data_IF_796721288528
#
_entry.id   IF_796721288528
#
_cell.length_a   1.000
_cell.length_b   1.000
_cell.length_c   1.000
_cell.angle_alpha   90.00
_cell.angle_beta   90.00
_cell.angle_gamma   90.00
#
_symmetry.space_group_name_H-M   'P 1'
#
loop_
_entity.id
_entity.type
_entity.pdbx_description
1 polymer ?
#
# COMPACT_ATOMS: atom_id res chain seq x y z
N UNK A 1 17.52 -9.58 -23.43
CA UNK A 1 17.76 -10.37 -23.91
C UNK A 1 19.03 -11.22 -23.99
N UNK A 2 19.88 -10.43 -24.83
CA UNK A 2 21.33 -11.05 -25.06
C UNK A 2 22.01 -11.17 -23.57
N UNK A 3 21.83 -10.44 -22.33
CA UNK A 3 22.33 -10.89 -21.56
C UNK A 3 21.58 -12.20 -20.69
N UNK A 4 20.88 -12.65 -20.75
CA UNK A 4 20.43 -13.63 -20.50
C UNK A 4 20.75 -15.02 -21.54
N UNK A 5 20.73 -14.52 -22.61
CA UNK A 5 21.45 -15.78 -23.63
C UNK A 5 23.05 -15.87 -23.20
N UNK A 6 23.37 -15.20 -23.10
CA UNK A 6 25.42 -14.92 -22.21
C UNK A 6 25.07 -15.56 -21.18
N UNK A 7 23.88 -15.60 -20.30
CA UNK A 7 24.01 -16.48 -18.89
C UNK A 7 23.91 -17.74 -19.35
N UNK A 8 22.63 -18.13 -20.14
CA UNK A 8 22.24 -19.74 -20.32
C UNK A 8 23.64 -19.95 -20.62
N UNK A 9 24.04 -19.53 -21.61
CA UNK A 9 25.38 -20.53 -22.59
C UNK A 9 26.52 -20.40 -21.40
N UNK A 10 26.94 -19.70 -20.88
CA UNK A 10 27.62 -20.08 -19.42
C UNK A 10 27.24 -20.98 -18.50
N UNK A 11 26.28 -20.98 -18.01
CA UNK A 11 25.50 -21.87 -17.13
C UNK A 11 25.57 -23.26 -18.08
N UNK A 12 25.35 -23.43 -19.48
CA UNK A 12 25.48 -24.99 -20.15
C UNK A 12 26.39 -25.25 -20.62
N UNK A 13 27.87 -24.30 -20.53
CA UNK A 13 28.86 -24.95 -20.21
C UNK A 13 29.32 -25.18 -19.17
N UNK A 14 29.08 -24.95 -17.92
CA UNK A 14 29.46 -25.23 -16.57
C UNK A 14 28.71 -26.85 -16.59
N UNK A 15 27.51 -26.60 -16.32
CA UNK A 15 27.17 -27.87 -16.03
C UNK A 15 27.59 -28.64 -17.25
N UNK A 16 27.96 -28.69 -18.35
CA UNK A 16 28.68 -29.88 -18.89
C UNK A 16 30.32 -30.26 -18.17
N UNK A 17 30.59 -29.36 -17.56
CA UNK A 17 32.27 -29.54 -16.77
C UNK A 17 31.84 -29.87 -15.66
N UNK A 18 30.82 -30.03 -15.02
CA UNK A 18 30.20 -30.72 -14.06
C UNK A 18 30.35 -32.60 -14.26
N UNK A 19 30.13 -32.65 -15.70
CA UNK A 19 29.88 -33.69 -15.53
C UNK A 19 30.96 -35.16 -15.80
N UNK A 20 32.28 -34.36 -15.70
CA UNK A 20 33.45 -35.09 -15.82
C UNK A 20 33.32 -35.08 -14.06
N UNK A 21 33.73 -34.58 -13.20
CA UNK A 21 33.80 -34.96 -12.00
C UNK A 21 32.99 -35.74 -11.39
N UNK A 22 31.28 -35.46 -11.71
CA UNK A 22 30.48 -36.26 -11.45
C UNK A 22 30.39 -37.72 -11.50
N UNK A 23 31.16 -37.96 -13.02
CA UNK A 23 31.39 -39.47 -13.23
C UNK A 23 32.78 -39.91 -12.47
N UNK A 24 33.93 -39.22 -12.07
CA UNK A 24 35.05 -39.52 -11.30
C UNK A 24 34.72 -39.31 -10.06
N UNK A 25 33.60 -39.11 -9.47
CA UNK A 25 33.15 -39.68 -7.97
C UNK A 25 32.35 -41.13 -7.76
N UNK A 26 31.55 -40.78 -9.05
CA UNK A 26 30.93 -42.34 -8.98
C UNK A 26 32.09 -43.29 -9.17
N UNK A 27 32.55 -43.03 -10.25
CA UNK A 27 33.97 -44.44 -10.16
C UNK A 27 34.73 -44.46 -8.91
N UNK A 28 34.66 -43.61 -8.42
CA UNK A 28 36.18 -43.56 -7.28
C UNK A 28 35.43 -44.08 -5.74
N UNK A 29 34.14 -43.65 -5.62
CA UNK A 29 33.37 -44.42 -4.83
C UNK A 29 32.92 -45.63 -3.98
N UNK A 30 32.93 -46.20 -5.13
CA UNK A 30 32.78 -48.32 -4.92
C UNK A 30 33.96 -48.69 -4.85
N UNK A 31 35.00 -48.18 -5.70
CA UNK A 31 36.31 -48.48 -5.69
C UNK A 31 37.52 -48.37 -4.32
N UNK A 32 36.73 -47.47 -3.68
CA UNK A 32 37.41 -46.66 -2.38
C UNK A 32 36.99 -47.65 -1.42
N UNK A 33 35.72 -48.62 -1.77
CA UNK A 33 35.20 -49.21 -1.13
C UNK A 33 35.93 -50.67 -0.64
N UNK A 34 36.22 -51.11 -1.87
CA UNK A 34 36.98 -52.25 -2.50
C UNK A 34 38.71 -51.84 -2.43
N UNK A 35 38.94 -50.72 -1.80
CA UNK A 35 40.60 -50.87 -1.45
C UNK A 35 41.22 -50.19 -2.48
N UNK A 36 40.82 -50.46 -3.79
CA UNK A 36 41.38 -50.38 -5.06
C UNK A 36 41.63 -49.03 -5.27
N UNK A 37 41.43 -47.76 -4.60
CA UNK A 37 42.14 -46.56 -5.16
C UNK A 37 42.32 -45.75 -3.22
N UNK A 38 43.07 -45.01 -3.29
CA UNK A 38 43.78 -43.99 -2.36
C UNK A 38 42.49 -43.05 -2.02
N UNK A 39 42.82 -42.85 -0.55
CA UNK A 39 41.67 -41.54 0.03
C UNK A 39 41.71 -40.07 -0.44
N UNK A 40 42.80 -39.86 -0.75
CA UNK A 40 43.61 -39.01 -1.27
C UNK A 40 42.76 -38.94 -2.67
N UNK A 41 42.71 -39.36 -3.65
CA UNK A 41 42.34 -39.85 -4.91
C UNK A 41 40.95 -39.54 -4.98
N UNK A 42 40.19 -40.09 -4.00
CA UNK A 42 38.51 -40.00 -3.35
C UNK A 42 38.89 -38.36 -3.18
N UNK A 43 39.11 -37.93 -2.07
CA UNK A 43 39.34 -36.34 -1.72
C UNK A 43 39.49 -35.56 -2.66
N UNK A 44 40.12 -36.03 -3.66
CA UNK A 44 40.59 -35.12 -4.70
C UNK A 44 39.67 -34.79 -5.72
N UNK A 45 38.86 -36.53 -5.67
CA UNK A 45 37.76 -36.72 -7.05
C UNK A 45 36.18 -35.22 -6.10
N UNK A 46 35.86 -35.68 -5.05
CA UNK A 46 35.13 -34.84 -4.35
C UNK A 46 35.53 -33.78 -3.83
N UNK A 47 36.35 -32.92 -3.81
CA UNK A 47 36.54 -31.74 -4.12
C UNK A 47 36.45 -31.18 -5.41
N UNK A 48 37.05 -31.86 -6.47
CA UNK A 48 36.41 -30.87 -8.14
C UNK A 48 35.37 -31.07 -8.34
N UNK A 49 34.53 -32.13 -7.59
CA UNK A 49 33.37 -31.70 -7.53
C UNK A 49 32.44 -30.89 -6.89
N UNK A 50 33.04 -30.59 -6.06
CA UNK A 50 32.03 -29.60 -5.27
C UNK A 50 32.52 -28.14 -5.83
N UNK A 51 33.83 -28.12 -5.94
CA UNK A 51 34.23 -26.85 -7.20
C UNK A 51 33.31 -26.78 -8.75
N UNK A 52 33.02 -27.41 -9.01
CA UNK A 52 32.19 -27.45 -10.23
C UNK A 52 30.81 -27.16 -10.18
N UNK A 53 30.34 -27.52 -9.08
CA UNK A 53 28.93 -27.38 -8.53
C UNK A 53 28.92 -25.92 -7.99
N UNK A 54 30.02 -25.29 -7.68
CA UNK A 54 30.14 -23.94 -7.29
C UNK A 54 30.01 -23.21 -8.20
N UNK A 55 30.55 -23.52 -9.34
CA UNK A 55 30.62 -22.62 -10.87
C UNK A 55 29.54 -23.07 -11.44
N UNK A 56 28.31 -23.93 -11.56
CA UNK A 56 27.48 -24.01 -11.52
C UNK A 56 25.84 -23.29 -11.00
N UNK A 57 26.29 -23.00 -9.39
CA UNK A 57 25.26 -22.58 -8.41
C UNK A 57 25.90 -21.37 -9.01
N UNK A 58 26.96 -20.69 -9.11
CA UNK A 58 27.35 -19.25 -9.59
C UNK A 58 26.95 -18.78 -10.84
N UNK A 59 27.00 -19.50 -12.04
CA UNK A 59 26.05 -19.18 -13.25
C UNK A 59 24.84 -19.20 -12.79
N UNK A 60 24.06 -20.03 -12.21
CA UNK A 60 22.50 -20.45 -12.23
C UNK A 60 22.26 -18.60 -11.51
N UNK A 61 22.79 -18.25 -10.49
CA UNK A 61 22.60 -16.98 -10.25
C UNK A 61 22.61 -15.88 -10.50
N UNK A 62 23.70 -15.86 -11.60
CA UNK A 62 24.02 -14.62 -12.59
C UNK A 62 22.86 -14.66 -13.68
N UNK A 63 22.57 -15.78 -13.84
CA UNK A 63 21.35 -15.99 -14.83
C UNK A 63 19.76 -15.50 -14.26
N UNK A 64 19.57 -15.69 -13.26
CA UNK A 64 18.28 -15.17 -12.58
C UNK A 64 18.78 -13.79 -11.86
N UNK A 65 19.76 -12.86 -12.04
CA UNK A 65 20.12 -11.92 -11.95
C UNK A 65 19.75 -11.10 -13.27
N UNK A 66 19.81 -11.22 -14.29
CA UNK A 66 20.11 -11.03 -15.67
C UNK A 66 18.26 -11.06 -16.24
N UNK A 67 17.90 -12.27 -15.74
CA UNK A 67 16.06 -12.39 -15.87
C UNK A 67 15.71 -11.18 -14.90
N UNK A 68 16.30 -11.26 -13.91
CA UNK A 68 15.40 -9.66 -12.57
C UNK A 68 15.91 -8.43 -13.87
N UNK A 69 17.08 -8.34 -14.12
CA UNK A 69 17.41 -6.97 -14.98
C UNK A 69 16.03 -7.16 -15.52
N UNK A 70 15.88 -7.96 -16.30
CA UNK A 70 14.93 -8.25 -18.25
C UNK A 70 13.21 -7.47 -17.12
N UNK A 71 12.82 -8.10 -16.38
CA UNK A 71 11.60 -7.90 -15.34
C UNK A 71 12.03 -6.90 -15.35
N UNK A 72 12.42 -5.93 -14.95
CA UNK A 72 12.89 -4.79 -13.96
C UNK A 72 12.45 -3.74 -15.64
N UNK A 73 12.42 -4.16 -16.76
CA UNK A 73 11.92 -3.44 -18.04
C UNK A 73 10.75 -3.62 -18.35
N UNK A 74 10.13 -4.38 -17.79
CA UNK A 74 8.76 -4.09 -17.84
C UNK A 74 7.83 -4.00 -16.82
N UNK A 75 7.62 -2.13 -16.32
CA UNK A 75 6.75 -1.64 -15.42
C UNK A 75 5.51 -1.96 -15.39
N UNK A 76 5.10 -2.26 -14.21
CA UNK A 76 3.33 -2.60 -14.13
C UNK A 76 3.20 -1.90 -12.80
N UNK A 77 1.67 -1.01 -12.46
CA UNK A 77 1.44 -0.43 -11.74
C UNK A 77 0.97 -1.72 -10.39
N UNK A 78 1.81 -1.30 -8.97
CA UNK A 78 1.49 -2.04 -7.80
C UNK A 78 0.13 -2.05 -7.86
N UNK A 79 -1.28 -1.32 -8.05
CA UNK A 79 -2.53 -0.29 -7.41
C UNK A 79 -2.93 -0.64 -8.86
N UNK A 80 -4.37 -0.87 -8.36
CA UNK A 80 -5.24 -0.22 -9.31
C UNK A 80 -5.89 1.05 -9.43
N UNK A 81 -6.08 1.59 -10.08
CA UNK A 81 -6.43 3.21 -10.50
C UNK A 81 -6.18 3.93 -11.39
N UNK A 82 -6.17 5.07 -11.18
CA UNK A 82 -5.80 6.16 -12.43
C UNK A 82 -4.63 6.77 -12.73
N UNK A 83 -4.20 6.38 -13.93
CA UNK A 83 -2.67 6.61 -14.34
C UNK A 83 -2.64 8.63 -14.68
N UNK A 84 -2.17 9.25 -13.94
CA UNK A 84 -1.82 10.38 -14.37
C UNK A 84 -0.92 10.75 -15.79
N UNK A 85 -0.59 11.90 -15.92
CA UNK A 85 -0.12 12.70 -17.08
C UNK A 85 1.50 12.05 -16.54
N UNK A 86 1.94 11.62 -17.74
CA UNK A 86 3.60 10.77 -18.47
C UNK A 86 4.41 12.14 -17.91
N UNK A 87 5.16 12.07 -17.02
CA UNK A 87 6.26 12.52 -16.92
C UNK A 87 7.72 12.29 -18.06
N UNK A 88 7.56 10.88 -18.25
CA UNK A 88 8.62 10.34 -19.08
C UNK A 88 8.22 10.54 -20.25
N UNK A 89 8.95 11.13 -21.49
CA UNK A 89 8.72 10.46 -22.91
C UNK A 89 9.37 10.04 -23.34
N UNK A 90 8.74 9.30 -24.46
CA UNK A 90 9.13 8.35 -25.19
C UNK A 90 10.79 8.61 -25.94
N UNK A 91 11.86 8.05 -26.24
CA UNK A 91 13.15 8.25 -26.01
C UNK A 91 13.95 9.08 -24.95
N UNK A 92 13.22 9.44 -23.45
CA UNK A 92 13.85 10.09 -22.64
C UNK A 92 14.79 9.01 -21.96
N UNK A 93 15.73 9.22 -21.75
CA UNK A 93 17.04 8.43 -20.49
C UNK A 93 16.26 8.33 -18.97
N UNK A 94 15.89 7.42 -18.74
CA UNK A 94 15.45 6.59 -17.49
C UNK A 94 16.37 6.04 -16.55
N UNK A 95 16.85 6.53 -15.08
CA UNK A 95 17.58 6.53 -14.53
C UNK A 95 16.84 5.55 -13.06
N UNK A 96 17.37 4.38 -12.46
CA UNK A 96 16.89 3.05 -11.29
C UNK A 96 16.18 3.97 -10.59
N UNK A 97 15.21 4.07 -9.90
CA UNK A 97 14.87 4.60 -8.58
C UNK A 97 15.01 6.53 -8.13
N UNK A 98 15.18 7.15 -9.32
CA UNK A 98 15.53 8.16 -10.34
C UNK A 98 14.73 9.21 -10.70
N UNK A 99 14.27 8.56 -11.96
CA UNK A 99 12.75 8.73 -12.70
C UNK A 99 12.12 8.91 -12.29
N UNK A 100 10.49 9.96 -11.89
CA UNK A 100 9.39 9.17 -12.25
C UNK A 100 9.08 9.70 -13.45
N UNK A 101 8.29 8.46 -13.40
CA UNK A 101 7.31 7.86 -15.08
C UNK A 101 6.30 8.41 -14.82
N UNK A 102 5.61 8.18 -14.19
CA UNK A 102 4.00 8.36 -14.23
C UNK A 102 3.78 8.07 -12.51
N UNK A 103 2.50 8.67 -11.99
CA UNK A 103 1.70 8.74 -10.82
C UNK A 103 0.54 7.36 -11.13
N UNK A 104 0.13 6.68 -10.06
CA UNK A 104 -1.38 6.11 -10.11
C UNK A 104 -1.72 6.32 -8.84
N UNK A 105 -3.11 7.15 -8.93
CA UNK A 105 -3.74 6.66 -7.77
C UNK A 105 -4.74 5.91 -7.97
N UNK A 106 -5.16 5.49 -6.71
CA UNK A 106 -6.11 4.81 -6.54
C UNK A 106 -7.49 5.72 -6.05
N UNK A 107 -8.61 5.28 -6.68
CA UNK A 107 -9.52 6.31 -6.44
C UNK A 107 -11.06 6.08 -5.75
N UNK A 108 -10.66 4.57 -5.09
CA UNK A 108 -11.94 3.62 -4.96
C UNK A 108 -11.19 2.77 -3.70
N UNK A 109 -11.44 3.09 -2.58
CA UNK A 109 -12.02 3.98 -1.78
C UNK A 109 -11.14 5.39 -2.17
N UNK A 110 -11.61 6.47 -1.75
CA UNK A 110 -10.69 7.66 -1.81
C UNK A 110 -10.70 7.89 -0.40
N UNK A 111 -9.57 8.43 -0.20
CA UNK A 111 -9.14 8.68 1.48
C UNK A 111 -9.82 10.02 1.64
N UNK A 112 -10.08 10.83 2.66
CA UNK A 112 -10.44 12.34 2.95
C UNK A 112 -9.81 12.29 4.63
N UNK A 113 -9.06 13.27 4.49
CA UNK A 113 -7.99 13.86 5.63
C UNK A 113 -9.08 15.75 6.26
N UNK A 114 -9.28 15.04 7.35
CA UNK A 114 -9.83 16.88 8.10
C UNK A 114 -8.96 17.07 9.17
N UNK A 115 -8.81 18.48 9.69
CA UNK A 115 -8.26 18.40 10.91
C UNK A 115 -9.77 18.57 12.09
N UNK A 116 -9.41 17.65 13.06
CA UNK A 116 -10.04 17.83 14.23
C UNK A 116 -10.04 18.59 15.36
N UNK A 117 -11.11 19.23 15.65
CA UNK A 117 -10.35 20.40 16.40
C UNK A 117 -10.18 18.91 18.36
N UNK A 118 -8.89 19.37 19.27
CA UNK A 118 -9.07 18.62 19.94
C UNK A 118 -10.41 18.24 21.16
N UNK A 119 -11.02 19.89 21.31
CA UNK A 119 -12.57 19.74 22.11
C UNK A 119 -13.75 18.58 21.54
N UNK A 120 -13.77 18.54 20.24
CA UNK A 120 -14.48 17.65 19.32
C UNK A 120 -13.61 16.12 19.64
N UNK A 121 -12.51 15.98 19.48
CA UNK A 121 -12.20 14.39 19.57
C UNK A 121 -12.17 14.43 21.00
N UNK A 122 -12.12 15.04 22.20
CA UNK A 122 -12.61 14.44 23.30
C UNK A 122 -14.32 14.03 23.53
N UNK A 123 -14.98 14.80 22.94
CA UNK A 123 -16.17 14.68 22.86
C UNK A 123 -16.74 13.28 22.48
N UNK A 124 -16.06 13.09 21.36
CA UNK A 124 -16.37 11.71 20.30
C UNK A 124 -16.09 10.99 21.32
N UNK A 125 -14.16 10.72 21.77
CA UNK A 125 -13.98 10.03 22.46
C UNK A 125 -14.60 9.34 24.03
N UNK A 126 -15.42 10.57 24.47
CA UNK A 126 -16.17 10.46 25.87
C UNK A 126 -17.48 9.48 25.77
N UNK A 127 -18.08 10.20 24.30
CA UNK A 127 -19.20 9.00 23.67
C UNK A 127 -18.87 7.66 23.42
N UNK A 128 -17.90 6.85 23.24
CA UNK A 128 -16.60 5.84 22.67
C UNK A 128 -17.18 5.65 21.55
N UNK A 129 -17.33 6.71 20.76
CA UNK A 129 -17.26 7.14 18.74
C UNK A 129 -16.11 6.07 18.69
N UNK A 130 -14.79 6.60 19.11
CA UNK A 130 -13.35 6.35 18.80
C UNK A 130 -13.27 4.74 19.12
N UNK A 131 -14.04 4.33 19.52
CA UNK A 131 -13.54 2.72 19.81
C UNK A 131 -14.75 1.90 19.52
N UNK A 132 -16.06 1.81 19.21
CA UNK A 132 -16.69 1.46 19.10
C UNK A 132 -17.76 1.16 17.68
N UNK A 133 -16.93 0.41 16.86
CA UNK A 133 -17.49 0.17 15.46
C UNK A 133 -18.65 0.20 15.18
N UNK A 134 -19.83 0.17 16.47
CA UNK A 134 -21.29 -0.20 16.47
C UNK A 134 -21.58 1.57 15.19
N UNK A 135 -20.90 2.38 16.44
CA UNK A 135 -21.59 4.33 15.73
C UNK A 135 -21.03 4.42 14.48
N UNK A 136 -20.00 3.74 13.40
CA UNK A 136 -20.12 3.90 12.56
C UNK A 136 -20.68 3.38 11.82
N UNK A 137 -21.17 2.03 11.98
CA UNK A 137 -22.26 1.42 10.99
C UNK A 137 -23.74 2.02 11.27
N UNK A 138 -24.15 2.73 12.70
CA UNK A 138 -25.25 3.53 12.74
C UNK A 138 -25.15 4.55 11.73
N UNK A 139 -24.34 5.58 12.29
CA UNK A 139 -24.56 6.96 11.51
C UNK A 139 -23.65 7.41 10.41
N UNK A 140 -22.08 6.66 10.07
CA UNK A 140 -21.37 7.00 9.09
C UNK A 140 -21.44 8.22 8.61
N UNK A 141 -20.39 8.95 8.14
CA UNK A 141 -19.66 10.17 7.94
C UNK A 141 -20.40 10.72 6.23
N UNK A 142 -20.72 11.60 6.51
CA UNK A 142 -21.51 12.50 5.11
C UNK A 142 -20.50 13.35 4.99
N UNK A 143 -19.75 13.44 3.44
CA UNK A 143 -19.04 14.50 3.05
C UNK A 143 -19.78 15.02 1.82
N UNK A 144 -19.64 16.36 2.61
CA UNK A 144 -19.95 17.81 1.77
C UNK A 144 -19.39 18.06 0.73
N UNK A 145 -19.36 18.11 -0.82
CA UNK A 145 -18.44 18.78 -1.69
C UNK A 145 -18.55 20.47 -1.31
N UNK A 146 -17.58 20.73 -2.28
CA UNK A 146 -16.86 22.22 -2.17
C UNK A 146 -18.42 23.07 -2.93
N UNK A 147 -19.27 22.86 -3.57
CA UNK A 147 -20.43 23.33 -4.42
C UNK A 147 -21.87 23.13 -3.39
N UNK A 148 -20.99 22.70 -2.01
CA UNK A 148 -22.70 22.71 -0.72
C UNK A 148 -23.68 21.48 -0.97
N UNK A 149 -23.24 20.17 -2.28
CA UNK A 149 -23.67 18.53 -2.18
C UNK A 149 -23.62 17.84 -1.38
N UNK A 150 -24.33 16.96 -1.17
CA UNK A 150 -24.00 15.65 -0.21
C UNK A 150 -23.21 14.92 -1.18
N UNK A 151 -22.16 14.36 -0.78
CA UNK A 151 -21.59 12.79 -1.44
C UNK A 151 -22.77 11.79 -1.29
N UNK A 152 -23.07 11.26 -2.31
CA UNK A 152 -23.94 9.87 -2.02
C UNK A 152 -23.55 8.73 -0.82
N UNK A 153 -22.55 8.59 -1.39
CA UNK A 153 -21.95 7.51 -0.39
C UNK A 153 -21.42 7.85 0.78
N UNK A 154 -21.86 7.12 2.07
CA UNK A 154 -21.59 7.39 3.20
C UNK A 154 -19.88 7.24 3.33
N UNK A 155 -18.86 7.62 4.45
CA UNK A 155 -17.81 7.25 4.61
C UNK A 155 -17.62 6.80 6.11
N UNK A 156 -16.49 5.82 6.30
CA UNK A 156 -15.93 5.28 7.47
C UNK A 156 -14.65 5.80 8.11
N UNK A 157 -14.43 6.27 9.54
CA UNK A 157 -13.48 6.59 9.74
C UNK A 157 -12.67 5.68 9.94
N UNK A 158 -11.22 5.90 9.30
CA UNK A 158 -10.22 4.86 9.36
C UNK A 158 -9.30 4.78 10.18
N UNK A 159 -8.92 5.96 10.79
CA UNK A 159 -7.93 6.14 11.34
C UNK A 159 -8.14 7.66 12.05
N UNK A 160 -7.38 7.81 13.36
CA UNK A 160 -7.54 9.04 13.94
C UNK A 160 -6.13 9.12 14.14
N UNK A 161 -5.16 10.32 14.15
CA UNK A 161 -3.77 10.50 14.36
C UNK A 161 -3.17 10.23 15.69
N UNK A 162 -2.57 9.97 16.17
CA UNK A 162 -1.98 9.53 17.69
C UNK A 162 -2.00 11.17 18.42
N UNK A 163 -1.21 11.92 17.50
CA UNK A 163 -0.43 12.75 18.33
C UNK A 163 -1.79 14.12 18.04
N UNK A 164 -1.76 15.06 18.94
CA UNK A 164 -1.89 16.35 18.23
C UNK A 164 -1.11 16.90 17.32
N UNK A 165 -0.59 17.65 16.27
CA UNK A 165 -0.05 18.70 15.64
C UNK A 165 0.39 19.65 16.60
N UNK A 166 1.61 19.88 17.46
CA UNK A 166 2.12 21.07 18.42
C UNK A 166 2.15 22.37 17.58
N UNK A 167 1.89 22.35 16.16
CA UNK A 167 2.42 23.65 15.52
C UNK A 167 0.80 24.08 15.34
N UNK A 168 0.06 23.42 14.99
CA UNK A 168 -1.50 23.89 14.62
C UNK A 168 -3.10 23.02 15.39
N UNK A 169 -2.28 22.59 16.49
CA UNK A 169 -3.46 22.12 17.63
C UNK A 169 -4.18 20.60 16.96
N UNK A 170 -4.97 20.62 15.92
CA UNK A 170 -5.91 19.47 15.47
C UNK A 170 -5.31 18.80 15.28
N UNK A 171 -5.91 17.64 15.28
CA UNK A 171 -5.67 16.10 15.23
C UNK A 171 -6.18 15.93 13.96
N UNK A 172 -5.39 14.76 12.96
CA UNK A 172 -5.75 14.26 11.75
C UNK A 172 -6.59 13.44 11.73
N UNK A 173 -8.03 13.24 11.06
CA UNK A 173 -8.81 12.07 11.24
C UNK A 173 -8.52 11.92 9.56
N UNK A 174 -9.01 10.53 9.40
CA UNK A 174 -8.61 9.97 7.93
C UNK A 174 -9.97 9.33 7.72
N UNK A 175 -10.54 9.33 6.76
CA UNK A 175 -12.20 8.60 6.35
C UNK A 175 -12.14 8.15 5.13
N UNK A 176 -12.41 6.69 5.06
CA UNK A 176 -12.57 6.58 3.46
C UNK A 176 -14.09 6.51 3.26
N UNK A 177 -14.19 6.94 1.65
CA UNK A 177 -15.25 7.01 1.12
C UNK A 177 -15.45 6.02 0.16
N UNK A 178 -16.44 5.51 -0.20
CA UNK A 178 -16.47 4.65 -1.85
C UNK A 178 -16.84 5.74 -2.85
N UNK A 179 -16.13 5.31 -3.87
CA UNK A 179 -16.02 6.46 -5.59
C UNK A 179 -15.89 5.44 -6.50
N UNK A 180 -17.13 4.98 -6.09
CA UNK A 180 -17.52 4.01 -7.78
C UNK A 180 -17.44 5.09 -9.21
N UNK A 181 -18.00 6.17 -8.90
CA UNK A 181 -18.36 6.64 -9.79
C UNK A 181 -17.04 7.60 -10.46
N UNK A 182 -16.09 7.40 -9.46
CA UNK A 182 -15.06 8.11 -9.41
C UNK A 182 -14.95 9.98 -9.80
N UNK A 183 -16.17 10.52 -9.06
CA UNK A 183 -16.65 11.62 -8.96
C UNK A 183 -14.88 12.32 -8.17
N UNK A 184 -15.40 11.68 -6.46
CA UNK A 184 -13.99 12.64 -5.75
C UNK A 184 -12.73 12.43 -6.78
N UNK A 185 -11.89 13.45 -6.42
CA UNK A 185 -10.43 13.57 -7.26
C UNK A 185 -9.37 13.82 -6.13
N UNK A 186 -7.92 13.39 -6.33
CA UNK A 186 -7.27 13.88 -5.25
C UNK A 186 -6.85 15.37 -5.24
N UNK A 187 -6.85 16.39 -4.38
CA UNK A 187 -6.66 17.29 -3.73
C UNK A 187 -7.60 17.96 -3.64
N UNK A 188 -8.97 17.70 -4.36
CA UNK A 188 -10.35 18.50 -3.74
C UNK A 188 -10.28 18.91 -2.54
N UNK A 189 -11.21 19.72 -2.10
CA UNK A 189 -11.83 20.23 -0.81
C UNK A 189 -13.35 20.03 -0.29
N UNK A 190 -13.41 19.42 0.48
CA UNK A 190 -14.60 19.18 1.22
C UNK A 190 -14.78 19.84 3.11
N UNK A 191 -15.88 19.08 2.94
CA UNK A 191 -16.05 19.12 4.74
C UNK A 191 -16.83 18.03 4.94
N UNK A 192 -16.71 17.55 6.29
CA UNK A 192 -16.85 16.18 6.78
C UNK A 192 -18.10 16.36 7.69
N UNK A 193 -19.25 15.79 7.60
CA UNK A 193 -20.42 15.57 8.53
C UNK A 193 -20.40 14.66 9.62
N UNK A 194 -20.53 14.41 10.41
CA UNK A 194 -20.86 13.16 11.26
C UNK A 194 -21.73 13.58 12.33
N UNK A 195 -22.62 12.28 12.50
CA UNK A 195 -23.80 12.48 13.38
C UNK A 195 -23.77 12.09 14.46
N UNK A 196 -23.46 13.11 15.62
CA UNK A 196 -23.08 12.20 17.00
C UNK A 196 -23.99 11.73 17.41
N UNK A 197 -25.50 12.24 17.26
CA UNK A 197 -26.84 11.79 18.31
C UNK A 197 -28.01 12.30 17.45
N UNK A 198 -28.86 11.80 17.11
CA UNK A 198 -30.53 11.76 17.26
C UNK A 198 -31.14 11.78 18.30
N UNK A 199 -31.89 12.97 18.84
CA UNK A 199 -33.13 13.05 19.39
C UNK A 199 -34.41 12.30 19.06
N UNK A 200 -34.88 11.34 19.20
CA UNK A 200 -36.55 10.89 18.94
C UNK A 200 -37.26 11.95 19.37
N UNK A 201 -38.53 12.18 18.67
CA UNK A 201 -39.21 13.44 19.14
C UNK A 201 -39.18 14.85 19.91
N UNK A 202 -37.94 15.22 19.07
CA UNK A 202 -37.54 16.48 19.56
C UNK A 202 -38.42 17.46 19.01
N UNK A 203 -39.46 18.41 20.03
CA UNK A 203 -39.77 19.52 19.04
C UNK A 203 -38.78 20.62 18.58
N UNK A 204 -38.90 20.57 17.20
CA UNK A 204 -37.90 22.07 16.47
C UNK A 204 -39.24 22.95 16.33
N UNK A 205 -38.38 23.97 16.56
CA UNK A 205 -38.54 25.45 16.06
C UNK A 205 -37.74 26.53 15.23
N UNK A 206 -38.43 27.32 14.11
CA UNK A 206 -37.23 27.83 13.65
C UNK A 206 -36.85 28.52 14.52
N UNK A 207 -35.14 28.67 14.58
CA UNK A 207 -34.23 29.77 14.98
C UNK A 207 -34.83 31.07 14.93
N UNK A 208 -34.96 31.54 14.28
CA UNK A 208 -35.77 32.92 13.96
C UNK A 208 -36.89 32.83 14.90
N UNK A 209 -37.83 32.30 15.47
CA UNK A 209 -38.88 31.70 16.17
C UNK A 209 -38.22 32.03 17.86
N UNK A 210 -37.15 32.12 18.03
CA UNK A 210 -36.00 32.04 19.19
C UNK A 210 -36.21 33.25 19.90
N UNK A 211 -35.94 34.01 21.12
CA UNK A 211 -36.15 35.09 21.25
C UNK A 211 -35.15 34.89 22.68
N UNK A 212 -33.76 35.95 22.33
CA UNK A 212 -32.69 35.46 23.46
C UNK A 212 -32.97 36.91 24.23
N UNK A 213 -33.39 36.88 25.68
CA UNK A 213 -33.12 38.04 26.47
C UNK A 213 -32.48 37.65 27.92
N UNK A 214 -31.61 38.18 28.39
CA UNK A 214 -30.32 37.87 29.33
C UNK A 214 -30.07 36.44 29.48
N UNK A 215 -29.80 35.85 28.51
CA UNK A 215 -29.38 34.25 28.81
C UNK A 215 -30.54 33.21 29.05
N UNK A 216 -31.99 34.18 28.65
CA UNK A 216 -33.24 33.24 28.68
C UNK A 216 -33.69 33.28 27.17
N UNK A 217 -34.07 31.53 26.38
CA UNK A 217 -34.28 31.22 25.68
C UNK A 217 -36.27 31.44 25.25
N UNK A 218 -36.72 31.84 24.63
CA UNK A 218 -37.75 32.10 24.60
C UNK A 218 -39.05 32.12 23.34
N UNK A 219 -39.77 31.38 23.48
CA UNK A 219 -40.70 31.10 22.03
C UNK A 219 -42.02 32.05 22.38
N UNK A 220 -42.39 32.23 21.83
CA UNK A 220 -43.65 33.11 21.91
C UNK A 220 -44.93 32.35 20.68
N UNK A 221 -45.67 31.58 21.41
CA UNK A 221 -47.19 31.03 20.19
C UNK A 221 -48.18 31.75 20.53
N UNK A 222 -48.45 31.86 19.50
CA UNK A 222 -49.84 32.38 19.21
C UNK A 222 -50.47 31.15 19.00
N UNK A 223 -51.56 31.80 19.88
CA UNK A 223 -53.51 30.58 19.37
C UNK A 223 -54.09 31.28 18.23
N UNK A 224 -54.22 30.82 17.59
CA UNK A 224 -55.68 30.74 15.84
C UNK A 224 -56.45 31.36 16.87
#
# INVERSE_FOLDING_TARGET
EVAIDQAKAKLATAQAALEKPDNDVARYKPLFAQQAVSKQELDNALSAQEAARAQVDAHKAALAQAQLDLAYTTITSPVDGIIGTTQAKDGSLVGRGTTLLNTVSQLNPILFRCAIAEAEYLRLARLGATRDKSLEKKFGVELILADGTIFPHRGRLDAIERAVDPTTGPLTGQFSFPNPEQLLRPGQYGKARLVTEVKEGAVIVPQLAVQERQGLHSVVVVKP
#
